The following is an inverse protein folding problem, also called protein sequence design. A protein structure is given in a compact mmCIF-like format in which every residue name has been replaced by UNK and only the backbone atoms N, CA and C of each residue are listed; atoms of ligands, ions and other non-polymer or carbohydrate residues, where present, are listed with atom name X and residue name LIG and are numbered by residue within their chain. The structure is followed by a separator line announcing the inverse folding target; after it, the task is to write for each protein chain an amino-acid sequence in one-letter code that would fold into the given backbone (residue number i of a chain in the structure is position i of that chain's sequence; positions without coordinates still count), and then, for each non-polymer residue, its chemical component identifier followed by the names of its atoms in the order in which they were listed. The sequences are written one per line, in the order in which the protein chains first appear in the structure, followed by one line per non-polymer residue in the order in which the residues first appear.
data_IF_068723028308
#
_entry.id   IF_068723028308
#
_cell.length_a   1.000
_cell.length_b   1.000
_cell.length_c   1.000
_cell.angle_alpha   90.00
_cell.angle_beta   90.00
_cell.angle_gamma   90.00
#
_symmetry.space_group_name_H-M   'P 1'
#
loop_
_entity.id
_entity.type
_entity.pdbx_description
1 polymer ?
#
# COMPACT_ATOMS: atom_id res chain seq x y z
N UNK A 1 29.52 -6.14 16.98
CA UNK A 1 30.53 -7.01 17.71
C UNK A 1 31.24 -7.59 16.24
N UNK A 2 32.60 -7.82 16.44
CA UNK A 2 33.17 -8.02 15.58
C UNK A 2 33.65 -9.27 15.34
N UNK A 3 33.67 -9.46 13.63
CA UNK A 3 33.91 -10.86 13.20
C UNK A 3 35.18 -10.71 12.80
N UNK A 4 35.79 -11.60 13.50
CA UNK A 4 36.87 -12.04 13.84
C UNK A 4 37.70 -12.36 12.02
N UNK A 5 38.17 -11.17 11.53
CA UNK A 5 39.00 -11.45 10.21
C UNK A 5 40.22 -12.14 10.38
N UNK A 6 40.63 -13.77 10.18
CA UNK A 6 41.83 -14.21 9.89
C UNK A 6 43.23 -13.50 9.54
N UNK A 7 44.32 -12.99 10.10
CA UNK A 7 45.32 -12.37 10.22
C UNK A 7 45.74 -12.96 8.52
N UNK A 8 45.59 -11.40 7.85
CA UNK A 8 46.00 -11.89 6.29
C UNK A 8 47.37 -12.14 5.78
N UNK A 9 48.44 -11.63 6.65
CA UNK A 9 49.78 -11.29 6.32
C UNK A 9 50.74 -12.45 5.83
N UNK A 10 50.07 -13.98 7.36
CA UNK A 10 50.89 -15.06 6.29
C UNK A 10 50.81 -15.75 5.55
N UNK A 11 49.47 -15.53 4.79
CA UNK A 11 49.15 -16.22 3.71
C UNK A 11 48.82 -15.39 2.38
N UNK A 12 50.14 -14.14 2.16
CA UNK A 12 49.98 -13.31 1.15
C UNK A 12 51.29 -13.92 0.45
N UNK A 13 51.88 -14.03 0.93
CA UNK A 13 52.89 -14.49 0.10
C UNK A 13 52.85 -15.82 -1.12
N UNK A 14 52.12 -16.63 -0.44
CA UNK A 14 51.77 -18.27 -1.52
C UNK A 14 51.09 -17.66 -2.08
N UNK A 15 49.71 -16.99 -2.05
CA UNK A 15 49.03 -16.61 -3.26
C UNK A 15 49.25 -15.79 -4.16
N UNK A 16 50.85 -14.78 -4.11
CA UNK A 16 51.12 -14.42 -5.09
C UNK A 16 51.65 -15.05 -5.55
N UNK A 17 52.36 -16.05 -5.33
CA UNK A 17 53.33 -17.54 -6.10
C UNK A 17 52.68 -18.19 -7.53
N UNK A 18 51.12 -18.40 -6.52
CA UNK A 18 50.13 -19.28 -7.50
C UNK A 18 48.95 -18.15 -8.36
N UNK A 19 49.42 -17.43 -8.46
CA UNK A 19 48.61 -15.89 -9.13
C UNK A 19 47.16 -16.09 -8.88
N UNK A 20 46.99 -16.77 -6.85
CA UNK A 20 45.34 -16.42 -6.46
C UNK A 20 45.05 -15.42 -5.88
N UNK A 21 44.05 -14.69 -6.03
CA UNK A 21 43.45 -13.49 -5.61
C UNK A 21 42.18 -14.17 -4.89
N UNK A 22 42.18 -13.78 -3.48
CA UNK A 22 41.17 -14.24 -2.20
C UNK A 22 39.76 -13.68 -3.02
N UNK A 23 38.68 -14.24 -3.22
CA UNK A 23 37.44 -13.84 -2.99
C UNK A 23 36.63 -12.88 -1.67
N UNK A 24 36.20 -12.09 -2.18
CA UNK A 24 35.64 -10.83 -1.94
C UNK A 24 35.00 -11.55 -1.01
N UNK A 25 34.90 -11.63 1.11
CA UNK A 25 34.02 -12.18 1.54
C UNK A 25 32.85 -10.83 1.58
N UNK A 26 31.97 -10.76 1.16
CA UNK A 26 30.77 -10.11 0.76
C UNK A 26 29.44 -11.12 1.45
N UNK A 27 28.08 -10.40 1.42
CA UNK A 27 27.24 -10.82 1.19
C UNK A 27 26.93 -11.77 0.50
N UNK A 28 27.27 -11.64 -1.23
CA UNK A 28 26.90 -12.61 -2.01
C UNK A 28 27.41 -14.13 -1.82
N UNK A 29 28.80 -13.75 -1.77
CA UNK A 29 29.66 -14.80 -0.91
C UNK A 29 29.12 -15.63 -0.14
N UNK A 30 28.85 -15.06 0.98
CA UNK A 30 28.08 -15.89 2.23
C UNK A 30 26.43 -16.50 2.18
N UNK A 31 25.88 -15.94 1.24
CA UNK A 31 24.52 -16.25 0.87
C UNK A 31 24.85 -17.54 -0.43
N UNK A 32 25.71 -17.76 -1.11
CA UNK A 32 26.08 -18.71 -2.10
C UNK A 32 26.50 -19.72 -1.36
N UNK A 33 27.59 -19.47 -0.42
CA UNK A 33 27.66 -20.98 0.56
C UNK A 33 26.93 -21.17 1.49
N UNK A 34 26.04 -20.47 1.97
CA UNK A 34 25.20 -21.35 3.13
C UNK A 34 23.72 -21.26 2.26
N UNK A 35 23.38 -21.09 0.36
CA UNK A 35 22.59 -22.04 -0.16
C UNK A 35 23.49 -23.35 -0.04
N UNK A 36 24.61 -23.52 -0.31
CA UNK A 36 25.17 -24.58 -0.63
C UNK A 36 25.13 -25.56 0.64
N UNK A 37 25.89 -24.97 1.92
CA UNK A 37 25.47 -25.88 3.21
C UNK A 37 24.40 -26.42 3.29
N UNK A 38 22.56 -25.34 3.45
CA UNK A 38 21.31 -26.26 3.42
C UNK A 38 21.52 -27.41 2.26
N UNK A 39 21.73 -27.27 1.23
CA UNK A 39 21.75 -28.36 0.10
C UNK A 39 22.28 -29.66 0.56
N UNK A 40 23.49 -29.20 1.17
CA UNK A 40 24.04 -30.39 1.97
C UNK A 40 23.93 -30.93 3.33
N UNK A 41 22.68 -30.32 3.78
CA UNK A 41 21.98 -30.60 5.05
C UNK A 41 22.65 -30.61 6.27
N UNK A 42 23.59 -29.37 6.03
CA UNK A 42 24.64 -28.79 7.38
C UNK A 42 24.03 -27.90 7.95
N UNK A 43 22.74 -27.28 7.20
CA UNK A 43 22.13 -25.96 7.56
C UNK A 43 20.49 -26.57 7.74
N UNK A 44 19.43 -26.47 8.72
CA UNK A 44 18.32 -26.67 9.18
C UNK A 44 17.26 -25.56 8.23
N UNK A 45 17.66 -25.05 7.30
CA UNK A 45 17.16 -24.26 7.07
C UNK A 45 17.63 -23.25 6.15
N UNK A 46 16.82 -22.87 4.91
CA UNK A 46 17.21 -22.43 3.81
C UNK A 46 17.69 -20.95 3.59
N UNK A 47 19.04 -20.07 3.50
CA UNK A 47 18.99 -18.69 3.78
C UNK A 47 17.86 -17.95 3.29
N UNK A 48 17.34 -17.42 4.47
CA UNK A 48 16.15 -16.63 3.91
C UNK A 48 16.49 -15.40 2.71
N UNK A 49 15.52 -15.35 1.87
CA UNK A 49 16.22 -14.46 0.67
C UNK A 49 15.75 -12.83 0.64
N UNK A 50 16.98 -12.08 1.07
CA UNK A 50 17.15 -11.26 1.11
C UNK A 50 16.93 -10.92 -0.02
N UNK A 51 15.51 -10.11 -1.39
CA UNK A 51 16.02 -9.39 -2.67
C UNK A 51 17.67 -8.50 -2.47
N UNK A 52 18.55 -9.30 -3.18
CA UNK A 52 19.27 -8.49 -3.70
C UNK A 52 18.71 -7.02 -4.75
N UNK A 53 18.89 -5.83 -4.21
CA UNK A 53 19.63 -4.94 -5.33
C UNK A 53 19.61 -3.35 -4.50
N UNK A 54 20.84 -3.03 -4.54
CA UNK A 54 20.73 -1.75 -3.94
C UNK A 54 20.89 -1.45 -2.89
N UNK A 55 21.43 0.04 -2.24
CA UNK A 55 21.45 0.87 -0.79
C UNK A 55 20.42 1.46 -1.46
N UNK A 56 19.15 0.39 -1.41
CA UNK A 56 17.81 1.22 -1.02
C UNK A 56 17.46 1.41 0.46
N UNK A 57 17.88 3.35 0.90
CA UNK A 57 18.50 3.65 2.17
C UNK A 57 16.33 3.32 2.71
N UNK A 58 16.60 2.99 3.69
CA UNK A 58 15.41 2.09 4.35
C UNK A 58 14.27 2.84 3.50
N UNK A 59 13.54 2.74 2.57
CA UNK A 59 12.11 2.84 2.14
C UNK A 59 11.38 2.59 3.92
N UNK A 60 11.08 4.03 3.82
CA UNK A 60 10.35 4.32 4.85
C UNK A 60 8.67 3.36 4.34
N UNK A 61 8.20 2.23 4.40
CA UNK A 61 7.58 1.74 4.04
C UNK A 61 6.30 2.56 4.77
N UNK A 62 6.05 3.26 5.67
CA UNK A 62 4.94 4.43 5.94
C UNK A 62 4.37 3.09 6.76
N UNK A 63 3.40 3.69 8.59
CA UNK A 63 2.97 3.18 8.90
C UNK A 63 2.32 2.08 8.77
N UNK A 64 1.22 2.59 7.30
CA UNK A 64 0.15 1.40 7.02
C UNK A 64 1.02 0.82 5.44
N UNK A 65 1.82 0.56 5.96
CA UNK A 65 2.40 -0.56 4.37
C UNK A 65 1.90 -1.50 4.73
N UNK A 66 1.39 -2.07 3.80
CA UNK A 66 0.63 -3.08 2.93
C UNK A 66 -0.60 -3.34 3.29
N UNK A 67 -1.68 -2.64 4.03
CA UNK A 67 -2.43 -2.03 4.59
C UNK A 67 -3.42 -1.83 3.25
N UNK A 68 -4.58 -2.01 3.13
CA UNK A 68 -5.24 -1.51 2.10
C UNK A 68 -6.99 -1.16 2.57
N UNK A 69 -6.98 0.53 1.85
CA UNK A 69 -7.72 1.29 2.48
C UNK A 69 -8.66 1.75 1.26
N UNK A 70 -10.00 1.76 1.61
CA UNK A 70 -11.06 2.35 0.53
C UNK A 70 -11.24 3.48 1.36
N UNK A 71 -11.43 4.87 0.13
CA UNK A 71 -12.01 5.84 0.48
C UNK A 71 -13.20 6.68 -0.43
N UNK A 72 -14.67 6.65 0.02
CA UNK A 72 -15.65 7.01 -0.58
C UNK A 72 -15.60 8.77 -0.39
N UNK A 73 -16.08 9.41 -1.28
CA UNK A 73 -16.29 10.73 -1.75
C UNK A 73 -15.26 11.29 -2.07
N UNK A 74 -13.86 10.54 -2.43
CA UNK A 74 -12.58 10.66 -2.77
C UNK A 74 -12.35 11.68 -3.43
N UNK A 75 -13.15 12.16 -4.65
CA UNK A 75 -12.87 12.67 -5.61
C UNK A 75 -12.58 14.35 -5.43
N UNK A 76 -12.34 15.08 -4.32
CA UNK A 76 -12.54 16.50 -3.41
C UNK A 76 -11.93 16.58 -2.03
N UNK A 77 -11.95 17.59 -1.58
CA UNK A 77 -11.55 17.82 -0.11
C UNK A 77 -11.53 16.64 0.72
N UNK A 78 -11.71 16.36 1.69
CA UNK A 78 -11.41 15.85 3.07
C UNK A 78 -11.17 14.35 2.57
N UNK A 79 -11.84 13.87 1.76
CA UNK A 79 -12.14 12.51 1.12
C UNK A 79 -10.57 12.59 -0.22
N UNK A 80 -10.15 13.19 -0.85
CA UNK A 80 -8.94 13.56 -1.04
C UNK A 80 -7.91 13.43 -0.75
N UNK A 81 -7.61 14.33 0.43
CA UNK A 81 -6.80 14.82 1.44
C UNK A 81 -6.13 13.01 1.93
N UNK A 82 -7.38 12.78 2.85
CA UNK A 82 -7.17 11.37 3.27
C UNK A 82 -6.60 10.33 2.13
N UNK A 83 -6.99 9.94 1.45
CA UNK A 83 -6.30 9.16 0.03
C UNK A 83 -5.52 9.63 -0.18
N UNK A 84 -4.75 10.69 0.09
CA UNK A 84 -3.22 11.13 -0.45
C UNK A 84 -2.42 10.54 0.74
N UNK A 85 -2.83 10.97 2.24
CA UNK A 85 -2.73 10.76 3.41
C UNK A 85 -1.93 9.08 3.88
N UNK A 86 -3.06 8.21 3.53
CA UNK A 86 -3.04 6.92 3.36
C UNK A 86 -2.07 6.30 2.35
N UNK A 87 -1.72 6.67 1.18
CA UNK A 87 -1.11 6.77 0.40
C UNK A 87 0.38 6.63 0.57
N UNK A 88 0.32 7.85 1.35
CA UNK A 88 1.94 8.75 1.44
C UNK A 88 2.23 7.65 2.91
N UNK A 89 1.60 7.35 3.36
CA UNK A 89 1.71 6.31 4.59
C UNK A 89 2.10 4.76 4.19
N UNK A 90 2.42 4.50 2.70
CA UNK A 90 2.30 3.15 2.40
C UNK A 90 1.51 2.28 1.73
N UNK A 91 -0.25 2.63 2.27
CA UNK A 91 -1.43 1.97 2.16
C UNK A 91 -1.73 1.98 0.42
N UNK A 92 -2.45 0.60 0.61
CA UNK A 92 -2.54 0.53 -0.85
C UNK A 92 -4.29 1.34 -0.48
N UNK A 93 -4.31 2.01 -2.04
CA UNK A 93 -5.74 2.86 -1.70
C UNK A 93 -6.52 2.85 -3.08
N UNK A 94 -7.52 2.96 -2.80
CA UNK A 94 -9.42 2.42 -3.46
C UNK A 94 -9.56 3.65 -3.37
N UNK A 95 -9.84 4.83 -4.95
CA UNK A 95 -10.45 6.12 -4.26
C UNK A 95 -11.59 5.94 -5.15
N UNK A 96 -13.14 5.81 -4.67
CA UNK A 96 -14.14 5.98 -5.62
C UNK A 96 -15.44 7.66 -4.68
N UNK A 97 -15.67 7.77 -5.86
CA UNK A 97 -16.76 9.20 -6.21
C UNK A 97 -17.25 8.77 -7.96
N UNK A 98 -18.27 9.63 -7.80
CA UNK A 98 -19.12 9.84 -8.70
C UNK A 98 -18.28 10.33 -10.29
N UNK A 99 -17.40 11.08 -9.62
CA UNK A 99 -16.76 12.25 -10.77
C UNK A 99 -15.42 11.59 -11.20
N UNK A 100 -15.44 10.92 -12.57
CA UNK A 100 -13.98 9.69 -12.96
C UNK A 100 -12.64 10.65 -13.15
N UNK A 101 -13.07 11.86 -14.06
CA UNK A 101 -12.05 12.83 -13.87
C UNK A 101 -11.13 13.59 -12.91
N UNK A 102 -11.81 14.12 -11.79
CA UNK A 102 -11.59 14.62 -10.62
C UNK A 102 -11.05 13.41 -10.00
N UNK A 103 -11.07 11.89 -9.80
CA UNK A 103 -10.47 10.80 -9.24
C UNK A 103 -9.32 11.01 -9.89
N UNK A 104 -8.81 10.46 -11.47
CA UNK A 104 -7.59 10.52 -12.07
C UNK A 104 -6.88 11.71 -11.48
N UNK A 105 -7.31 12.91 -11.73
CA UNK A 105 -6.66 14.09 -10.93
C UNK A 105 -5.77 14.01 -9.56
N UNK A 106 -6.53 12.86 -9.17
CA UNK A 106 -5.61 12.86 -7.20
C UNK A 106 -4.74 11.92 -7.68
N UNK A 107 -5.54 11.07 -8.45
CA UNK A 107 -4.48 9.57 -8.31
C UNK A 107 -2.72 10.21 -9.25
N UNK A 108 -3.13 10.95 -10.04
CA UNK A 108 -2.15 11.24 -10.57
C UNK A 108 -1.45 12.07 -9.70
N UNK A 109 -1.92 13.28 -9.11
CA UNK A 109 -1.31 13.77 -7.43
C UNK A 109 -0.42 12.39 -6.52
N UNK A 110 -1.22 11.86 -6.34
CA UNK A 110 -0.40 10.66 -5.27
C UNK A 110 0.70 9.58 -6.39
N UNK A 111 0.76 9.49 -7.14
CA UNK A 111 1.73 8.63 -8.37
C UNK A 111 2.62 9.88 -8.46
N UNK A 112 2.73 11.17 -8.68
CA UNK A 112 3.95 12.31 -8.93
C UNK A 112 4.19 11.77 -7.66
N UNK A 113 3.64 12.03 -6.61
CA UNK A 113 4.34 11.72 -5.47
C UNK A 113 5.27 10.49 -4.40
N UNK A 114 5.46 9.55 -5.58
CA UNK A 114 6.50 8.41 -5.31
C UNK A 114 6.18 7.85 -4.27
N UNK A 115 4.47 7.61 -4.06
CA UNK A 115 4.13 6.87 -2.97
C UNK A 115 4.12 4.78 -3.06
N UNK A 116 5.22 4.48 -2.25
CA UNK A 116 4.95 2.78 -2.25
C UNK A 116 3.73 2.13 -2.54
N UNK A 117 3.15 2.30 -2.43
CA UNK A 117 1.57 1.74 -2.48
C UNK A 117 1.10 1.67 -3.59
N UNK A 118 0.00 0.88 -4.23
CA UNK A 118 -1.33 0.41 -5.66
C UNK A 118 -1.83 2.13 -4.95
N UNK A 119 -2.56 2.66 -6.26
CA UNK A 119 -3.90 3.24 -6.17
C UNK A 119 -4.52 2.95 -7.38
N UNK A 120 -6.21 2.15 -6.79
CA UNK A 120 -7.08 1.87 -7.42
C UNK A 120 -7.79 3.25 -7.82
N UNK A 121 -8.92 3.20 -8.77
CA UNK A 121 -9.81 4.52 -8.86
C UNK A 121 -11.38 3.61 -9.41
N UNK A 122 -12.05 4.02 -8.97
CA UNK A 122 -13.34 3.45 -9.15
C UNK A 122 -14.70 4.12 -9.19
N UNK A 123 -15.34 4.78 -10.64
CA UNK A 123 -16.81 5.37 -10.03
C UNK A 123 -17.72 4.37 -9.68
N UNK A 124 -17.99 5.30 -8.49
CA UNK A 124 -19.05 4.40 -7.58
C UNK A 124 -20.16 5.78 -7.34
N UNK A 125 -21.71 5.13 -7.06
CA UNK A 125 -22.34 6.17 -6.43
C UNK A 125 -22.58 5.53 -4.82
N UNK A 126 -22.57 6.18 -3.74
CA UNK A 126 -22.48 5.75 -2.70
C UNK A 126 -24.50 5.32 -2.32
N UNK A 127 -25.13 6.12 -2.98
CA UNK A 127 -26.56 5.76 -2.93
C UNK A 127 -26.79 4.59 -3.43
N UNK A 128 -26.20 3.88 -4.17
CA UNK A 128 -26.02 2.38 -4.96
C UNK A 128 -25.52 1.75 -3.96
N UNK A 129 -26.35 0.59 -3.52
CA UNK A 129 -25.76 -0.54 -2.58
C UNK A 129 -25.16 -2.02 -3.35
N UNK A 130 -25.52 -1.55 -5.20
CA UNK A 130 -24.64 -2.66 -5.46
C UNK A 130 -23.44 -2.46 -6.58
N UNK A 131 -23.72 -0.70 -6.76
CA UNK A 131 -22.30 -0.54 -6.92
C UNK A 131 -21.51 -0.10 -5.73
N UNK A 132 -21.93 0.42 -4.62
CA UNK A 132 -20.85 -0.32 -3.43
C UNK A 132 -20.03 -1.55 -3.03
N UNK A 133 -21.39 -2.81 -3.04
CA UNK A 133 -20.57 -3.68 -3.06
C UNK A 133 -19.15 -4.55 -4.39
N UNK A 134 -20.31 -3.57 -5.77
CA UNK A 134 -19.26 -4.68 -6.96
C UNK A 134 -17.69 -3.31 -6.47
N UNK A 135 -17.72 -2.64 -5.79
CA UNK A 135 -16.93 -1.34 -5.43
C UNK A 135 -15.50 -2.28 -4.81
N UNK A 136 -16.29 -2.98 -3.48
CA UNK A 136 -15.47 -3.70 -2.52
C UNK A 136 -15.30 -5.19 -2.88
N UNK A 137 -15.67 -5.45 -3.78
CA UNK A 137 -15.46 -6.57 -4.82
C UNK A 137 -13.97 -6.57 -5.61
N UNK A 138 -13.98 -5.41 -6.38
CA UNK A 138 -12.96 -5.40 -6.88
C UNK A 138 -12.31 -4.63 -6.32
N UNK A 139 -12.23 -4.36 -5.42
CA UNK A 139 -10.91 -3.41 -4.11
C UNK A 139 -10.36 -5.01 -3.84
N UNK A 140 -11.30 -5.85 -3.31
CA UNK A 140 -10.57 -7.10 -2.72
C UNK A 140 -9.93 -8.03 -3.46
N UNK A 141 -10.53 -7.95 -5.00
CA UNK A 141 -9.82 -8.95 -5.89
C UNK A 141 -8.46 -8.18 -6.40
N UNK A 142 -8.38 -6.97 -6.32
CA UNK A 142 -7.28 -6.32 -7.13
C UNK A 142 -6.17 -5.67 -6.09
N UNK A 143 -6.47 -5.26 -4.34
CA UNK A 143 -5.48 -4.87 -3.56
C UNK A 143 -5.50 -5.61 -2.68
N UNK A 144 -6.56 -6.57 -2.84
CA UNK A 144 -6.64 -7.95 -1.30
C UNK A 144 -7.42 -7.20 -0.12
N UNK A 145 -7.23 -7.93 1.10
CA UNK A 145 -8.79 -8.13 1.95
C UNK A 145 -8.24 -5.96 2.60
N UNK A 146 -9.43 -6.09 2.02
CA UNK A 146 -9.81 -4.54 2.98
C UNK A 146 -9.60 -3.93 4.30
N UNK A 147 -8.44 -3.39 4.88
CA UNK A 147 -8.50 -3.27 6.69
C UNK A 147 -9.03 -1.77 6.85
N UNK A 148 -9.11 -0.91 5.72
CA UNK A 148 -9.67 0.73 6.17
C UNK A 148 -10.74 0.85 5.96
N UNK A 149 -11.72 1.45 6.10
CA UNK A 149 -12.49 1.70 5.66
C UNK A 149 -13.03 3.68 6.06
N UNK A 150 -12.97 4.69 4.90
CA UNK A 150 -13.39 5.79 5.12
C UNK A 150 -14.89 6.29 4.59
N UNK A 151 -15.67 6.68 4.97
CA UNK A 151 -17.02 7.31 4.36
C UNK A 151 -16.54 8.93 4.43
N UNK A 152 -16.39 9.41 3.02
CA UNK A 152 -15.95 11.03 3.31
C UNK A 152 -17.17 11.61 2.18
N UNK A 153 -17.77 10.60 1.43
CA UNK A 153 -18.96 10.67 0.68
C UNK A 153 -20.05 11.42 1.34
N UNK A 154 -20.50 13.01 1.26
CA UNK A 154 -21.49 14.11 2.17
C UNK A 154 -22.07 15.44 1.14
N UNK A 155 -23.54 15.02 0.90
CA UNK A 155 -23.85 16.67 0.90
C UNK A 155 -24.53 17.27 1.68
N UNK A 156 -25.24 18.61 1.66
CA UNK A 156 -25.46 19.55 2.56
C UNK A 156 -25.88 20.41 2.12
N UNK A 157 -27.15 20.99 1.89
CA UNK A 157 -28.40 21.85 1.21
C UNK A 157 -28.40 23.39 2.66
N UNK A 158 -27.80 24.28 2.12
CA UNK A 158 -28.02 25.58 3.00
C UNK A 158 -28.97 25.85 2.87
N UNK A 159 -30.12 26.04 3.68
CA UNK A 159 -31.59 26.35 3.19
C UNK A 159 -32.07 26.21 4.45
N UNK A 160 -33.18 27.04 4.81
CA UNK A 160 -34.14 27.48 6.15
C UNK A 160 -35.05 26.06 5.98
N UNK A 161 -35.21 25.07 7.06
CA UNK A 161 -36.20 24.22 7.21
C UNK A 161 -37.39 24.62 6.85
N UNK A 162 -38.31 25.86 7.23
CA UNK A 162 -39.01 26.21 6.79
C UNK A 162 -39.38 26.28 4.95
N UNK A 163 -38.25 26.52 4.67
CA UNK A 163 -38.58 26.17 3.11
C UNK A 163 -38.86 25.06 2.64
N UNK A 164 -39.12 23.78 3.45
CA UNK A 164 -39.71 22.81 3.03
C UNK A 164 -39.43 22.29 1.48
N UNK A 165 -38.10 21.73 1.81
CA UNK A 165 -36.81 21.10 0.48
C UNK A 165 -36.99 19.67 0.99
N UNK A 166 -37.94 19.14 0.92
CA UNK A 166 -38.18 17.75 1.27
C UNK A 166 -37.11 16.60 0.78
N UNK A 167 -37.19 17.11 -0.61
CA UNK A 167 -36.53 16.39 -1.52
C UNK A 167 -34.41 16.64 -1.43
N UNK A 168 -34.42 17.63 -0.54
CA UNK A 168 -32.83 17.99 -0.64
C UNK A 168 -32.53 17.02 0.59
N UNK A 169 -33.58 17.11 1.45
CA UNK A 169 -33.09 15.91 2.71
C UNK A 169 -33.45 14.46 2.93
N UNK A 170 -34.27 14.21 2.00
CA UNK A 170 -34.27 13.00 1.55
C UNK A 170 -32.63 12.61 0.95
N UNK A 171 -32.19 13.15 -0.48
CA UNK A 171 -30.71 13.33 -0.71
C UNK A 171 -29.66 13.21 0.33
N UNK A 172 -29.56 14.06 1.31
CA UNK A 172 -29.18 14.03 2.35
C UNK A 172 -28.66 12.73 3.50
N UNK A 173 -30.02 12.48 3.50
CA UNK A 173 -30.01 10.81 4.09
C UNK A 173 -29.51 9.59 3.54
N UNK A 174 -30.18 9.97 2.49
CA UNK A 174 -29.66 8.99 1.15
C UNK A 174 -27.89 8.88 0.93
N UNK A 175 -27.41 9.42 1.23
CA UNK A 175 -26.20 9.97 0.97
C UNK A 175 -24.93 9.58 2.04
N UNK A 176 -25.55 10.32 3.19
CA UNK A 176 -24.86 10.71 4.02
C UNK A 176 -25.12 9.63 5.00
N UNK A 177 -26.63 9.25 5.24
CA UNK A 177 -26.72 8.00 6.19
C UNK A 177 -26.74 6.43 5.25
N UNK A 178 -27.65 6.28 4.34
CA UNK A 178 -27.33 5.03 3.93
C UNK A 178 -26.59 4.44 3.34
N UNK A 179 -26.20 5.50 2.81
CA UNK A 179 -24.73 5.73 2.18
C UNK A 179 -23.31 4.73 2.84
N UNK A 180 -23.50 5.58 4.10
CA UNK A 180 -22.11 4.90 4.98
C UNK A 180 -22.82 3.37 5.56
N UNK A 181 -24.05 2.97 5.85
CA UNK A 181 -24.71 1.65 6.02
C UNK A 181 -24.26 0.63 4.55
N UNK A 182 -24.20 1.30 3.72
CA UNK A 182 -24.08 0.30 2.41
C UNK A 182 -22.51 -0.07 2.42
N UNK A 183 -21.95 0.86 2.56
CA UNK A 183 -20.17 0.49 2.79
C UNK A 183 -20.24 -0.21 3.49
N UNK A 184 -20.45 0.05 5.36
CA UNK A 184 -20.38 -0.76 6.16
C UNK A 184 -21.14 -2.44 5.99
N UNK A 185 -22.19 -2.50 5.76
CA UNK A 185 -22.42 -3.92 4.92
C UNK A 185 -21.76 -4.56 4.31
N UNK A 186 -20.85 -3.89 3.49
CA UNK A 186 -20.54 -4.66 2.12
C UNK A 186 -19.07 -4.85 2.69
N UNK A 187 -18.20 -4.56 3.95
CA UNK A 187 -16.99 -4.83 4.27
C UNK A 187 -16.78 -5.48 5.86
N UNK A 188 -18.06 -5.34 6.47
CA UNK A 188 -18.16 -5.69 7.90
C UNK A 188 -18.72 -7.88 7.82
N UNK A 189 -18.20 -8.00 8.40
CA UNK A 189 -18.50 -9.83 8.35
C UNK A 189 -20.17 -9.86 8.98
#
# INVERSE_FOLDING_TARGET
QSVTVLKDDATQPILAKYGLQRPKIDSTLLETYMRHFYARGWLSRPPRRKQANGTSGKINKGRLAGKVAVVMGASSGIGAAVGAGLAKEGAHVALAARRMDALEAVKAKITTAGTGGKVLIQKADITSKAEVESLMQNVSKTLGPIDILVSCAGVMYFTMMANNQTDEWERTVDVNCKGLLHCLSSVVP
#
